data_IF_200683568775
#
_entry.id   IF_200683568775
#
_cell.length_a   1.000
_cell.length_b   1.000
_cell.length_c   1.000
_cell.angle_alpha   90.00
_cell.angle_beta   90.00
_cell.angle_gamma   90.00
#
_symmetry.space_group_name_H-M   'P 1'
#
loop_
_entity.id
_entity.type
_entity.pdbx_description
1 polymer ?
#
# COMPACT_ATOMS: atom_id res chain seq x y z
N UNK A 1 -6.78 -11.47 -13.42
CA UNK A 1 -7.19 -11.11 -12.22
C UNK A 1 -7.15 -12.64 -11.49
N UNK A 2 -5.94 -12.89 -10.12
CA UNK A 2 -5.88 -14.36 -9.68
C UNK A 2 -6.99 -14.89 -9.34
N UNK A 3 -7.43 -15.86 -9.89
CA UNK A 3 -8.63 -16.87 -9.26
C UNK A 3 -8.73 -17.17 -8.14
N UNK A 4 -9.62 -17.09 -7.36
CA UNK A 4 -9.85 -17.05 -5.61
C UNK A 4 -9.99 -18.65 -5.78
N UNK A 5 -9.32 -19.12 -4.54
CA UNK A 5 -9.05 -20.38 -4.65
C UNK A 5 -10.70 -20.88 -4.22
N UNK A 6 -11.28 -20.26 -3.49
CA UNK A 6 -12.71 -20.81 -3.03
C UNK A 6 -13.75 -19.98 -4.03
N UNK A 7 -15.07 -20.66 -4.55
CA UNK A 7 -16.43 -20.22 -4.54
C UNK A 7 -16.96 -19.82 -4.04
N UNK A 8 -17.74 -18.49 -4.72
CA UNK A 8 -18.92 -17.85 -3.95
C UNK A 8 -19.96 -18.99 -3.21
N UNK A 9 -19.91 -20.14 -3.39
CA UNK A 9 -20.96 -20.82 -2.96
C UNK A 9 -20.61 -21.41 -1.55
N UNK A 10 -18.97 -21.67 -1.43
CA UNK A 10 -18.10 -22.22 -0.63
C UNK A 10 -17.54 -20.66 0.44
N UNK A 11 -18.03 -19.66 -0.20
CA UNK A 11 -17.79 -18.44 0.76
C UNK A 11 -18.94 -18.40 1.66
N UNK A 12 -20.10 -18.70 1.03
CA UNK A 12 -21.56 -18.33 1.46
C UNK A 12 -22.15 -19.85 2.47
N UNK A 13 -21.40 -21.04 2.54
CA UNK A 13 -21.73 -22.09 3.28
C UNK A 13 -21.08 -21.85 4.15
N UNK A 14 -19.38 -21.58 4.36
CA UNK A 14 -18.50 -21.13 5.51
C UNK A 14 -19.78 -20.12 6.73
N UNK A 15 -20.11 -18.74 6.01
CA UNK A 15 -20.96 -18.18 6.78
C UNK A 15 -21.90 -18.08 7.27
N UNK A 16 -22.57 -20.03 6.68
CA UNK A 16 -24.03 -20.28 7.20
C UNK A 16 -23.11 -21.38 8.32
N UNK A 17 -22.38 -21.39 8.69
CA UNK A 17 -21.73 -22.73 9.56
C UNK A 17 -21.81 -21.26 11.24
N UNK A 18 -21.27 -20.18 10.74
CA UNK A 18 -21.53 -19.09 12.02
C UNK A 18 -22.76 -19.01 12.37
N UNK A 19 -23.94 -18.93 11.88
CA UNK A 19 -25.40 -18.95 11.75
C UNK A 19 -25.74 -19.92 12.76
N UNK A 20 -25.45 -21.53 12.82
CA UNK A 20 -25.30 -22.98 12.95
C UNK A 20 -24.68 -22.58 14.86
N UNK A 21 -24.39 -21.09 14.84
CA UNK A 21 -23.64 -21.17 16.31
C UNK A 21 -22.39 -21.76 16.45
N UNK A 22 -21.52 -22.22 15.82
CA UNK A 22 -20.36 -22.59 16.02
C UNK A 22 -19.01 -21.47 15.92
N UNK A 23 -17.78 -21.18 16.79
CA UNK A 23 -17.38 -20.20 17.06
C UNK A 23 -15.96 -19.86 15.78
N UNK A 24 -15.99 -18.43 15.67
CA UNK A 24 -15.27 -18.44 14.43
C UNK A 24 -13.84 -19.08 14.10
N UNK A 25 -13.30 -18.99 15.10
CA UNK A 25 -12.16 -19.53 15.54
C UNK A 25 -12.26 -21.13 15.03
N UNK A 26 -12.84 -22.17 15.15
CA UNK A 26 -13.25 -22.74 14.49
C UNK A 26 -13.30 -23.33 13.15
N UNK A 27 -13.84 -22.46 12.32
CA UNK A 27 -14.66 -22.38 11.23
C UNK A 27 -13.42 -22.06 10.57
N UNK A 28 -12.55 -21.15 10.89
CA UNK A 28 -11.31 -20.65 10.35
C UNK A 28 -10.31 -21.80 10.16
N UNK A 29 -10.22 -22.81 11.33
CA UNK A 29 -9.47 -23.89 11.54
C UNK A 29 -9.78 -24.75 10.65
N UNK A 30 -10.92 -25.06 10.08
CA UNK A 30 -11.72 -26.22 9.71
C UNK A 30 -11.61 -26.31 7.88
N UNK A 31 -11.50 -24.70 8.14
CA UNK A 31 -12.01 -24.36 6.19
C UNK A 31 -10.07 -23.46 6.03
N UNK A 32 -9.03 -23.57 6.96
CA UNK A 32 -7.61 -23.03 6.60
C UNK A 32 -7.64 -21.66 5.88
N UNK A 33 -8.61 -21.35 6.52
CA UNK A 33 -8.91 -19.42 6.49
C UNK A 33 -8.24 -18.94 7.49
N UNK A 34 -7.97 -17.49 7.33
CA UNK A 34 -7.81 -16.54 8.69
C UNK A 34 -8.67 -15.58 8.78
N UNK A 35 -8.77 -15.54 10.01
CA UNK A 35 -9.90 -14.46 10.94
C UNK A 35 -10.48 -13.03 9.73
N UNK A 36 -9.09 -12.67 9.34
CA UNK A 36 -9.36 -11.62 8.48
C UNK A 36 -10.11 -11.89 7.40
N UNK A 37 -9.54 -12.73 6.59
CA UNK A 37 -10.46 -13.56 4.96
C UNK A 37 -12.44 -13.65 6.12
N UNK A 38 -12.17 -14.24 6.61
CA UNK A 38 -13.66 -14.59 7.33
C UNK A 38 -14.77 -12.98 7.48
N UNK A 39 -14.46 -12.10 7.85
CA UNK A 39 -14.78 -10.66 8.12
C UNK A 39 -14.75 -9.91 7.09
N UNK A 40 -13.85 -9.87 6.07
CA UNK A 40 -13.96 -9.51 4.54
C UNK A 40 -14.77 -10.05 4.25
N UNK A 41 -15.05 -11.73 3.86
CA UNK A 41 -15.91 -12.14 3.20
C UNK A 41 -17.95 -11.95 4.03
N UNK A 42 -17.47 -11.95 5.35
CA UNK A 42 -18.61 -11.29 5.88
C UNK A 42 -19.07 -9.85 5.56
N UNK A 43 -18.12 -9.28 5.31
CA UNK A 43 -18.72 -8.39 4.59
C UNK A 43 -18.89 -7.59 3.44
N UNK A 44 -19.11 -9.06 2.46
CA UNK A 44 -19.11 -8.83 1.26
C UNK A 44 -20.24 -9.99 0.97
N UNK A 45 -20.56 -10.64 1.32
CA UNK A 45 -21.39 -11.53 1.57
C UNK A 45 -22.38 -11.90 2.29
N UNK A 46 -21.98 -11.33 3.23
CA UNK A 46 -22.95 -11.16 4.39
C UNK A 46 -24.55 -10.78 4.80
N UNK A 47 -24.70 -10.68 3.37
CA UNK A 47 -26.40 -9.96 2.95
C UNK A 47 -26.89 -10.47 1.65
N UNK A 48 -26.23 -11.71 1.64
CA UNK A 48 -26.74 -12.97 0.41
C UNK A 48 -27.30 -14.14 1.20
N UNK A 49 -28.61 -14.37 0.82
CA UNK A 49 -29.29 -15.62 0.85
C UNK A 49 -29.15 -16.55 -0.72
N UNK A 50 -29.00 -17.72 -0.28
CA UNK A 50 -28.49 -18.40 -1.61
C UNK A 50 -29.42 -18.54 -2.54
N UNK A 51 -30.64 -17.78 -2.23
CA UNK A 51 -31.93 -17.59 -3.78
C UNK A 51 -31.82 -16.22 -3.89
N UNK A 52 -30.97 -15.34 -4.04
CA UNK A 52 -30.70 -13.94 -4.96
C UNK A 52 -29.64 -13.94 -5.99
N UNK A 53 -29.02 -15.17 -6.49
CA UNK A 53 -28.35 -15.04 -8.08
C UNK A 53 -28.66 -15.02 -8.82
N UNK A 54 -28.50 -13.89 -9.53
CA UNK A 54 -28.99 -13.46 -10.90
C UNK A 54 -28.66 -15.20 -11.81
N UNK A 55 -29.22 -15.61 -12.91
CA UNK A 55 -29.31 -16.58 -13.70
C UNK A 55 -28.22 -15.93 -15.18
N UNK A 56 -27.28 -15.78 -14.61
CA UNK A 56 -26.02 -14.99 -15.54
C UNK A 56 -26.07 -16.80 -16.28
N UNK A 57 -26.59 -16.64 -17.79
CA UNK A 57 -26.26 -16.87 -18.97
C UNK A 57 -25.88 -18.50 -19.37
N UNK A 58 -26.67 -18.80 -20.12
CA UNK A 58 -26.78 -20.22 -20.77
C UNK A 58 -25.55 -19.58 -21.85
N UNK A 59 -24.51 -21.02 -22.24
CA UNK A 59 -23.90 -21.59 -23.52
C UNK A 59 -23.50 -22.91 -23.13
N UNK A 60 -24.10 -23.99 -23.97
CA UNK A 60 -23.77 -25.14 -24.86
C UNK A 60 -22.33 -25.96 -24.68
N UNK A 61 -22.37 -26.69 -23.87
CA UNK A 61 -22.48 -27.91 -24.78
C UNK A 61 -20.43 -28.88 -24.91
N UNK A 62 -20.61 -29.36 -24.07
CA UNK A 62 -19.32 -30.90 -23.99
C UNK A 62 -18.11 -30.48 -25.21
N UNK A 63 -16.79 -31.76 -24.55
CA UNK A 63 -17.16 -32.31 -23.51
C UNK A 63 -15.37 -32.14 -23.09
N UNK A 64 -15.35 -33.46 -21.60
CA UNK A 64 -14.35 -33.93 -21.05
C UNK A 64 -13.30 -34.16 -22.17
N UNK A 65 -12.13 -33.65 -21.67
CA UNK A 65 -10.95 -34.14 -22.22
C UNK A 65 -9.69 -34.70 -20.57
N UNK A 66 -9.25 -36.37 -21.18
CA UNK A 66 -8.94 -37.30 -20.28
C UNK A 66 -7.92 -36.59 -19.97
N UNK A 67 -7.45 -37.13 -18.49
CA UNK A 67 -5.94 -37.26 -17.44
C UNK A 67 -4.79 -37.39 -18.72
N UNK A 68 -3.56 -37.33 -18.20
CA UNK A 68 -2.41 -38.31 -18.96
C UNK A 68 -1.15 -37.49 -18.32
N UNK A 69 -1.32 -39.10 -16.94
CA UNK A 69 0.13 -38.44 -16.08
C UNK A 69 1.58 -38.58 -17.06
N UNK A 70 1.97 -37.59 -15.95
CA UNK A 70 3.71 -37.83 -16.18
C UNK A 70 4.78 -36.83 -15.07
N UNK A 71 5.36 -37.18 -14.34
CA UNK A 71 6.92 -37.05 -14.40
C UNK A 71 6.82 -35.78 -13.28
N UNK A 72 7.44 -35.56 -12.34
CA UNK A 72 8.66 -35.97 -11.54
C UNK A 72 9.47 -34.72 -11.85
N UNK A 73 10.07 -34.34 -11.00
CA UNK A 73 11.31 -33.90 -10.60
C UNK A 73 10.88 -33.01 -8.82
N UNK A 74 12.14 -33.44 -8.15
CA UNK A 74 12.43 -32.93 -6.85
C UNK A 74 12.54 -31.17 -6.24
N UNK A 75 11.69 -30.46 -5.65
CA UNK A 75 12.09 -29.26 -5.17
C UNK A 75 13.32 -28.96 -4.58
N UNK A 76 14.48 -28.72 -4.96
CA UNK A 76 15.49 -28.14 -4.13
C UNK A 76 15.10 -27.58 -2.68
N UNK A 77 15.11 -28.10 -1.42
CA UNK A 77 15.26 -27.10 -0.11
C UNK A 77 15.78 -25.94 -0.28
N UNK A 78 14.91 -25.00 0.31
CA UNK A 78 15.27 -23.17 0.70
C UNK A 78 16.50 -23.40 2.00
N UNK A 79 17.54 -23.48 1.42
CA UNK A 79 18.79 -22.71 2.14
C UNK A 79 18.99 -21.77 2.43
N UNK A 80 18.48 -21.88 3.98
CA UNK A 80 18.61 -20.53 4.93
C UNK A 80 19.57 -19.62 4.47
N UNK A 81 19.32 -18.35 3.55
CA UNK A 81 19.85 -17.58 3.87
C UNK A 81 20.21 -16.34 4.94
N UNK A 82 20.69 -16.51 5.53
CA UNK A 82 21.16 -15.32 6.83
C UNK A 82 20.77 -14.35 6.72
N UNK A 83 20.23 -13.56 8.17
CA UNK A 83 19.71 -12.41 8.05
C UNK A 83 20.56 -11.03 7.77
N UNK A 84 20.46 -10.65 6.15
CA UNK A 84 20.76 -9.85 5.74
C UNK A 84 20.12 -9.06 6.35
N UNK A 85 20.55 -7.97 7.27
CA UNK A 85 19.49 -6.53 7.40
C UNK A 85 18.96 -5.85 6.39
N UNK A 86 17.71 -6.40 6.00
CA UNK A 86 17.35 -5.66 4.72
C UNK A 86 16.99 -5.07 4.64
N UNK A 87 17.83 -3.89 3.65
CA UNK A 87 17.57 -2.39 3.65
C UNK A 87 15.70 -2.64 2.88
N UNK A 88 14.79 -2.25 3.78
CA UNK A 88 13.88 -2.68 3.62
C UNK A 88 12.93 -1.05 3.32
N UNK A 89 13.81 -0.08 3.26
CA UNK A 89 13.01 1.46 2.91
C UNK A 89 14.14 1.60 1.75
N UNK A 90 13.44 2.29 0.80
CA UNK A 90 14.09 2.86 -0.82
C UNK A 90 15.53 4.11 -0.25
N UNK A 91 14.86 4.77 0.55
CA UNK A 91 15.52 5.95 1.73
C UNK A 91 17.16 5.05 1.92
N UNK A 92 16.78 3.97 3.03
CA UNK A 92 18.17 3.12 3.23
C UNK A 92 18.64 2.59 2.55
N UNK A 93 18.19 2.13 0.95
CA UNK A 93 18.76 1.76 0.53
C UNK A 93 19.18 3.39 -1.09
N UNK A 94 19.05 3.97 -1.22
CA UNK A 94 19.67 5.35 -1.79
C UNK A 94 21.12 5.61 -0.88
N UNK A 95 20.90 6.13 0.48
CA UNK A 95 21.85 6.18 0.58
C UNK A 95 23.24 4.88 1.56
N UNK A 96 22.85 3.62 1.25
CA UNK A 96 24.01 2.67 0.99
C UNK A 96 24.23 2.67 -0.45
N UNK A 97 23.81 3.29 -2.10
CA UNK A 97 24.31 3.52 -3.01
C UNK A 97 24.93 4.84 -2.81
N UNK A 98 24.90 5.53 -2.36
CA UNK A 98 25.67 7.12 -2.35
C UNK A 98 27.24 6.48 -1.19
N UNK A 99 26.91 6.02 -0.29
CA UNK A 99 28.37 5.52 0.11
C UNK A 99 29.08 4.20 -0.67
N UNK A 100 28.66 3.43 -1.07
CA UNK A 100 29.01 2.83 -1.60
C UNK A 100 30.09 3.22 -3.25
N UNK A 101 29.48 4.83 -3.58
CA UNK A 101 29.91 5.45 -4.57
C UNK A 101 31.45 5.93 -4.01
N UNK A 102 30.30 6.48 -2.37
CA UNK A 102 31.95 8.02 -2.14
C UNK A 102 32.91 6.89 -1.41
N UNK A 103 32.87 5.56 -0.66
CA UNK A 103 33.20 5.43 0.26
C UNK A 103 34.20 4.03 -0.62
N UNK A 104 33.86 3.77 -1.56
CA UNK A 104 34.56 2.19 -2.67
C UNK A 104 34.51 3.12 -4.17
N UNK A 105 34.46 4.33 -4.14
CA UNK A 105 34.60 4.30 -5.31
C UNK A 105 34.22 3.58 -6.56
N UNK A 106 33.03 3.07 -6.36
CA UNK A 106 32.14 2.32 -7.19
C UNK A 106 31.00 3.00 -8.42
N UNK A 107 31.00 3.04 -9.41
CA UNK A 107 30.20 3.72 -10.93
C UNK A 107 28.84 3.35 -10.42
N UNK A 108 27.66 4.20 -10.32
CA UNK A 108 26.56 4.62 -9.86
C UNK A 108 25.56 3.68 -9.98
N UNK A 109 25.88 3.16 -11.56
CA UNK A 109 25.80 1.45 -11.94
C UNK A 109 25.68 0.06 -11.53
N UNK A 110 27.26 0.05 -11.03
CA UNK A 110 27.61 -1.23 -10.20
C UNK A 110 27.25 -1.17 -8.80
N UNK A 111 26.86 0.42 -8.00
CA UNK A 111 26.90 0.60 -6.45
C UNK A 111 24.82 0.04 -6.51
N UNK A 112 24.44 0.49 -8.23
CA UNK A 112 22.91 0.31 -7.83
C UNK A 112 22.44 -1.28 -8.10
N UNK A 113 22.93 -1.91 -8.95
CA UNK A 113 23.19 -3.34 -9.27
C UNK A 113 23.37 -4.01 -8.02
N UNK A 114 24.25 -3.97 -7.18
CA UNK A 114 25.03 -4.15 -5.93
C UNK A 114 23.87 -4.40 -5.06
N UNK A 115 23.18 -3.30 -4.53
CA UNK A 115 21.72 -2.87 -3.59
C UNK A 115 20.75 -3.26 -3.98
N UNK A 116 20.16 -3.52 -5.42
CA UNK A 116 19.39 -3.72 -5.83
C UNK A 116 17.95 -2.76 -5.89
N UNK A 117 18.54 -1.71 -6.08
CA UNK A 117 17.88 -0.10 -6.82
C UNK A 117 18.14 -0.16 -8.28
N UNK A 118 17.14 0.66 -8.87
CA UNK A 118 17.13 0.95 -9.84
C UNK A 118 17.97 1.73 -9.84
N UNK A 119 18.39 2.40 -10.90
CA UNK A 119 19.40 3.47 -12.04
C UNK A 119 18.64 4.92 -11.62
N UNK A 120 17.13 4.60 -11.93
CA UNK A 120 16.41 6.05 -12.16
C UNK A 120 16.02 5.85 -11.22
N UNK A 121 15.26 5.13 -10.11
CA UNK A 121 15.01 5.09 -8.67
C UNK A 121 16.34 5.74 -7.95
N UNK A 122 17.69 5.90 -8.14
CA UNK A 122 18.20 6.01 -7.60
C UNK A 122 18.77 8.20 -7.79
N UNK A 123 18.30 8.24 -9.36
CA UNK A 123 18.33 9.41 -10.00
C UNK A 123 17.57 10.14 -9.76
N UNK A 124 16.54 9.70 -9.31
CA UNK A 124 15.35 11.04 -8.74
C UNK A 124 14.96 11.74 -7.69
N UNK A 125 15.16 12.75 -7.63
CA UNK A 125 15.45 13.66 -6.90
C UNK A 125 14.31 14.15 -6.57
N UNK A 126 13.45 14.39 -5.35
CA UNK A 126 12.37 15.31 -5.43
C UNK A 126 12.53 16.61 -5.48
N UNK A 127 12.13 17.41 -6.65
CA UNK A 127 12.94 18.73 -6.69
C UNK A 127 11.31 19.62 -5.95
N UNK A 128 10.94 19.96 -4.27
CA UNK A 128 10.46 21.13 -4.31
C UNK A 128 10.88 22.27 -4.66
N UNK A 129 9.72 22.94 -5.21
CA UNK A 129 9.94 24.17 -5.70
C UNK A 129 10.05 25.35 -4.92
N UNK A 130 10.74 26.75 -5.43
CA UNK A 130 10.91 27.94 -4.14
C UNK A 130 9.44 28.25 -3.66
N UNK A 131 9.80 27.63 -2.38
CA UNK A 131 9.05 27.75 -1.43
C UNK A 131 8.86 29.51 -0.25
N UNK A 132 10.28 29.86 -0.94
CA UNK A 132 10.76 30.69 -0.03
C UNK A 132 9.53 31.99 0.23
N UNK A 133 9.37 32.26 -0.88
CA UNK A 133 8.58 33.58 -0.55
C UNK A 133 7.06 33.34 -0.20
N UNK A 134 6.32 32.14 -0.09
CA UNK A 134 5.07 31.86 0.27
C UNK A 134 5.83 31.64 1.72
N UNK A 135 6.63 30.92 2.20
CA UNK A 135 7.13 30.96 3.54
C UNK A 135 7.06 32.09 4.44
N UNK A 136 7.70 33.29 3.92
CA UNK A 136 8.18 34.70 4.53
C UNK A 136 6.81 35.51 4.46
N UNK A 137 5.89 34.86 3.39
CA UNK A 137 4.63 35.54 3.64
C UNK A 137 3.65 34.99 4.45
N UNK A 138 3.84 33.48 4.99
CA UNK A 138 3.13 32.85 6.10
C UNK A 138 3.38 33.66 7.25
N UNK A 139 4.82 33.23 7.44
CA UNK A 139 5.50 33.84 8.53
C UNK A 139 4.62 35.63 8.84
N UNK A 140 4.57 36.18 8.23
CA UNK A 140 4.33 37.66 8.30
C UNK A 140 2.58 37.62 8.83
N UNK A 141 1.64 37.03 7.92
CA UNK A 141 0.84 36.38 8.54
C UNK A 141 0.13 36.39 9.82
N UNK A 142 1.13 35.19 10.31
CA UNK A 142 1.13 34.30 11.62
C UNK A 142 1.72 35.20 12.36
N UNK A 143 2.95 36.22 12.41
CA UNK A 143 3.13 37.00 13.25
C UNK A 143 1.72 38.19 13.79
N UNK A 144 1.03 38.77 12.65
CA UNK A 144 0.24 39.59 12.73
C UNK A 144 -0.76 39.38 13.35
N UNK A 145 -1.34 37.60 13.43
CA UNK A 145 -2.50 36.72 13.61
C UNK A 145 -2.27 35.55 14.75
N UNK A 146 -1.65 36.08 15.36
CA UNK A 146 -1.18 34.67 16.06
C UNK A 146 -2.12 33.52 16.92
N UNK A 147 -3.36 34.18 16.71
CA UNK A 147 -5.00 33.31 17.06
C UNK A 147 -5.40 32.22 15.18
N UNK A 148 -4.72 32.42 14.51
CA UNK A 148 -5.31 32.14 13.11
C UNK A 148 -4.57 30.89 12.83
N UNK A 149 -4.28 29.55 13.02
CA UNK A 149 -4.30 28.38 12.46
C UNK A 149 -4.22 28.28 10.28
N UNK A 150 -3.60 27.24 10.22
CA UNK A 150 -3.46 27.05 8.51
C UNK A 150 -4.52 27.14 7.64
N UNK A 151 -5.93 26.79 8.08
CA UNK A 151 -6.78 26.83 7.65
C UNK A 151 -7.54 28.84 7.20
N UNK A 152 -7.05 29.54 8.61
CA UNK A 152 -7.57 30.77 8.16
C UNK A 152 -6.45 31.57 7.24
N UNK A 153 -5.50 31.21 7.37
CA UNK A 153 -3.84 31.60 6.88
C UNK A 153 -3.85 31.29 5.29
N UNK A 154 -4.82 30.05 5.05
CA UNK A 154 -4.79 29.57 3.48
C UNK A 154 -5.67 30.69 2.93
N UNK A 155 -7.24 30.99 3.63
CA UNK A 155 -8.15 32.08 3.24
C UNK A 155 -7.40 33.72 2.99
N UNK A 156 -7.06 33.94 4.07
CA UNK A 156 -6.12 35.05 3.54
C UNK A 156 -4.90 35.31 2.05
N UNK A 157 -3.99 33.67 2.21
CA UNK A 157 -2.73 33.87 1.22
C UNK A 157 -3.85 33.77 -0.06
N UNK A 158 -5.18 33.26 -0.84
CA UNK A 158 -5.94 33.23 -1.57
C UNK A 158 -6.55 34.53 -1.88
N UNK A 159 -6.96 35.09 -1.24
CA UNK A 159 -7.07 37.16 -1.49
C UNK A 159 -5.86 37.36 -1.42
N UNK A 160 -5.03 37.56 -1.85
CA UNK A 160 -3.68 37.59 -1.89
C UNK A 160 -2.93 37.26 -2.96
N UNK A 161 -3.54 36.35 -4.11
CA UNK A 161 -3.35 35.59 -5.03
C UNK A 161 -2.63 34.56 -5.15
N UNK A 162 -2.42 33.96 -3.88
CA UNK A 162 -1.30 32.83 -3.49
C UNK A 162 -2.35 31.47 -3.76
N UNK A 163 -2.52 30.98 -4.64
CA UNK A 163 -3.37 29.67 -4.83
C UNK A 163 -2.34 28.55 -4.36
N UNK A 164 -2.57 27.97 -3.31
CA UNK A 164 -1.91 27.11 -2.48
C UNK A 164 -2.78 25.95 -2.03
N UNK A 165 -2.41 23.81 -2.41
CA UNK A 165 -3.09 23.38 -1.59
C UNK A 165 -2.76 23.61 -0.20
N UNK A 166 -4.45 23.27 0.27
CA UNK A 166 -3.99 23.52 1.73
C UNK A 166 -2.97 22.21 2.43
N UNK A 167 -3.05 21.10 1.54
CA UNK A 167 -1.44 19.55 2.13
C UNK A 167 -0.25 20.36 1.93
N UNK A 168 0.08 21.58 1.16
CA UNK A 168 1.09 21.76 0.96
C UNK A 168 1.55 23.19 2.10
N UNK A 169 0.19 23.69 2.48
CA UNK A 169 0.09 24.93 3.00
C UNK A 169 0.66 24.12 4.46
N UNK A 170 -0.21 23.21 5.02
CA UNK A 170 -0.36 22.35 6.32
C UNK A 170 0.72 22.10 6.45
N UNK A 171 2.22 21.61 5.21
CA UNK A 171 3.28 21.27 5.51
C UNK A 171 4.59 22.15 6.34
N UNK A 172 4.12 23.32 5.29
CA UNK A 172 4.68 24.47 5.75
C UNK A 172 4.31 24.67 6.78
N UNK A 173 3.70 25.17 7.14
CA UNK A 173 2.70 25.67 8.75
C UNK A 173 3.90 24.55 9.81
N UNK A 174 3.76 23.61 9.67
CA UNK A 174 4.52 22.89 10.29
C UNK A 174 6.07 22.46 10.32
N UNK A 175 6.43 22.70 9.24
CA UNK A 175 8.04 22.49 9.33
C UNK A 175 8.04 24.44 9.94
N UNK A 176 7.71 25.22 9.38
CA UNK A 176 7.89 26.48 10.09
C UNK A 176 7.44 27.05 12.01
N UNK A 177 6.86 25.57 12.27
CA UNK A 177 6.36 25.52 13.89
C UNK A 177 5.11 26.24 14.05
N UNK A 178 4.36 26.81 13.04
CA UNK A 178 3.31 28.47 13.20
C UNK A 178 2.15 27.64 13.64
N UNK A 179 1.97 26.51 14.23
CA UNK A 179 0.90 26.09 14.78
C UNK A 179 0.76 26.29 16.13
N UNK A 180 -0.89 27.27 16.14
CA UNK A 180 -1.16 27.85 17.58
C UNK A 180 -1.43 26.45 18.25
N UNK A 181 -1.04 26.84 19.05
CA UNK A 181 -1.40 25.61 20.60
C UNK A 181 -2.74 26.61 21.25
#
# INVERSE_FOLDING_TARGET
MKKSRFSEEQIIGVLKEQQARLPVAEICRRHSISDATFYTWRSRFGGMEVSDAPPGGARRGEPQAQEAPGQGEARPGHAARGVEKRLLTTCARRTAVSWAIEQKGYSQCRACRLIGLESETYRYASTRGEDAAVRLRLRNLASERRRFGYRRLLILLRREGLTLKHKKLFRLDREERLSVR
#
